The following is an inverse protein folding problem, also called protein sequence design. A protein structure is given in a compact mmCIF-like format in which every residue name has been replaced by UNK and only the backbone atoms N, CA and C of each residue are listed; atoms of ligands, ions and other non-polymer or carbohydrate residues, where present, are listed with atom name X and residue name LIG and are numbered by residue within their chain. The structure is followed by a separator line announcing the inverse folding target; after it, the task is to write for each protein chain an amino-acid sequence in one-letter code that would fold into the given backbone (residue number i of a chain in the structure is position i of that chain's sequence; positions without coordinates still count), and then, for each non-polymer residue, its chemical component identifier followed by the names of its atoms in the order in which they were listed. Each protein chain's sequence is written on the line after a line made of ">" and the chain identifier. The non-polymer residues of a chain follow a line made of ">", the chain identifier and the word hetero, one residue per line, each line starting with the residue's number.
data_IF_612258319639
#
_entry.id   IF_612258319639
#
_cell.length_a   1.000
_cell.length_b   1.000
_cell.length_c   1.000
_cell.angle_alpha   90.00
_cell.angle_beta   90.00
_cell.angle_gamma   90.00
#
_symmetry.space_group_name_H-M   'P 1'
#
loop_
_entity.id
_entity.type
_entity.pdbx_description
1 polymer ?
#
# COMPACT_ATOMS: atom_id res chain seq x y z
N UNK A 1 9.40 -17.17 -4.50
CA UNK A 1 8.12 -15.78 -4.04
C UNK A 1 8.55 -14.87 -5.14
N UNK A 2 7.42 -14.87 -5.88
CA UNK A 2 7.09 -13.61 -6.78
C UNK A 2 6.16 -12.44 -5.51
N UNK A 3 6.98 -11.54 -5.95
CA UNK A 3 6.31 -10.03 -4.90
C UNK A 3 5.68 -9.35 -5.71
N UNK A 4 4.34 -8.86 -5.72
CA UNK A 4 4.55 -6.93 -6.03
C UNK A 4 4.04 -6.05 -5.28
N UNK A 5 5.21 -5.18 -5.39
CA UNK A 5 5.63 -4.45 -4.66
C UNK A 5 5.03 -2.67 -5.09
N UNK A 6 4.24 -2.12 -4.21
CA UNK A 6 3.88 -0.72 -4.53
C UNK A 6 4.16 0.21 -3.16
N UNK A 7 4.18 1.13 -3.85
CA UNK A 7 4.55 2.65 -3.08
C UNK A 7 4.01 3.79 -2.98
N UNK A 8 2.63 4.11 -3.06
CA UNK A 8 1.52 4.91 -3.41
C UNK A 8 2.54 6.19 -2.93
N UNK A 9 3.10 6.16 -1.66
CA UNK A 9 3.56 8.00 -1.42
C UNK A 9 4.61 8.23 -2.04
N UNK A 10 5.64 7.19 -2.45
CA UNK A 10 6.72 7.68 -3.21
C UNK A 10 7.28 6.35 -4.22
N UNK A 11 7.16 6.32 -5.33
CA UNK A 11 7.71 5.51 -5.83
C UNK A 11 9.31 5.41 -5.88
N UNK A 12 9.89 3.83 -5.97
CA UNK A 12 11.44 3.30 -5.93
C UNK A 12 12.23 4.52 -7.32
N UNK A 13 11.37 4.77 -8.03
CA UNK A 13 12.09 5.78 -8.98
C UNK A 13 11.73 7.02 -9.08
N UNK A 14 11.05 7.56 -7.97
CA UNK A 14 10.70 8.90 -8.18
C UNK A 14 11.90 9.78 -8.28
N UNK A 15 12.25 11.17 -9.35
CA UNK A 15 13.28 11.46 -9.67
C UNK A 15 14.11 12.07 -8.66
N UNK A 16 12.91 12.88 -7.45
CA UNK A 16 13.17 13.65 -6.35
C UNK A 16 13.69 12.93 -5.34
N UNK A 17 15.02 12.20 -4.18
CA UNK A 17 15.41 11.84 -3.62
C UNK A 17 14.48 12.10 -2.14
N UNK A 18 14.14 11.19 -1.16
CA UNK A 18 13.73 11.24 -0.62
C UNK A 18 13.94 10.21 0.99
N UNK A 19 13.92 10.02 2.29
CA UNK A 19 14.12 9.14 2.93
C UNK A 19 13.15 8.37 2.55
N UNK A 20 11.93 8.43 2.66
CA UNK A 20 10.75 7.37 1.90
C UNK A 20 11.00 6.90 0.66
N UNK A 21 12.06 7.10 -0.20
CA UNK A 21 12.20 6.75 -1.71
C UNK A 21 13.29 5.41 -1.18
N UNK A 22 13.81 6.07 -0.15
CA UNK A 22 15.47 4.86 -0.18
C UNK A 22 14.67 3.83 0.82
N UNK A 23 13.71 3.66 1.74
CA UNK A 23 13.57 2.84 2.67
C UNK A 23 12.72 1.77 1.95
N UNK A 24 11.43 2.42 0.84
CA UNK A 24 11.10 1.79 -0.40
C UNK A 24 12.37 1.02 -1.03
N UNK A 25 13.32 1.46 -1.74
CA UNK A 25 14.56 0.48 -1.93
C UNK A 25 15.18 -0.52 -1.55
N UNK A 26 15.44 -0.01 -0.05
CA UNK A 26 15.77 -0.89 0.61
C UNK A 26 14.90 -2.09 1.47
N UNK A 27 13.74 -1.74 1.48
CA UNK A 27 12.99 -3.03 1.53
C UNK A 27 12.81 -4.08 0.51
N UNK A 28 12.62 -3.44 -0.80
CA UNK A 28 12.84 -4.24 -2.36
C UNK A 28 14.04 -5.44 -2.13
N UNK A 29 15.11 -4.51 -1.85
CA UNK A 29 16.50 -5.45 -1.15
C UNK A 29 16.43 -5.99 -0.49
N UNK A 30 16.33 -5.66 0.66
CA UNK A 30 15.96 -7.11 1.76
C UNK A 30 14.98 -8.18 1.32
N UNK A 31 13.73 -8.14 0.61
CA UNK A 31 12.98 -8.54 0.16
C UNK A 31 14.00 -10.21 -0.98
N UNK A 32 14.88 -9.16 -2.11
CA UNK A 32 15.60 -9.98 -2.88
C UNK A 32 17.11 -10.63 -2.28
N UNK A 33 16.93 -10.04 -1.30
CA UNK A 33 18.35 -10.88 -0.47
C UNK A 33 17.74 -11.75 0.10
N UNK A 34 16.47 -11.97 0.76
CA UNK A 34 15.82 -13.17 1.18
C UNK A 34 14.98 -14.08 0.21
N UNK A 35 15.90 -13.86 -1.31
CA UNK A 35 15.31 -14.83 -2.58
C UNK A 35 14.08 -14.63 -3.01
N UNK A 36 13.88 -13.60 -2.64
CA UNK A 36 12.30 -13.67 -3.30
C UNK A 36 12.62 -12.48 -4.82
N UNK A 37 11.67 -12.63 -5.61
CA UNK A 37 11.61 -11.79 -7.00
C UNK A 37 10.27 -10.94 -6.99
N UNK A 38 10.85 -9.25 -7.17
CA UNK A 38 10.36 -8.20 -6.50
C UNK A 38 10.05 -7.37 -8.12
N UNK A 39 8.90 -7.50 -8.27
CA UNK A 39 8.09 -6.87 -9.63
C UNK A 39 7.41 -5.36 -8.70
N UNK A 40 8.01 -4.01 -9.77
CA UNK A 40 7.24 -2.82 -9.12
C UNK A 40 5.96 -3.03 -9.64
N UNK A 41 5.19 -2.97 -9.01
CA UNK A 41 3.88 -3.65 -10.00
C UNK A 41 2.67 -2.37 -10.25
N UNK A 42 2.82 -1.07 -9.82
CA UNK A 42 2.59 0.30 -10.15
C UNK A 42 3.46 1.51 -9.54
N UNK A 43 2.93 2.32 -10.55
CA UNK A 43 3.82 3.54 -10.21
C UNK A 43 3.24 4.70 -9.50
N UNK A 44 1.74 4.76 -9.34
CA UNK A 44 0.27 5.57 -9.35
C UNK A 44 1.08 5.90 -7.61
N UNK A 45 1.27 7.39 -7.80
CA UNK A 45 1.52 8.04 -6.27
C UNK A 45 0.23 8.80 -5.96
N UNK A 46 -0.58 8.04 -5.46
CA UNK A 46 -1.96 8.74 -4.97
C UNK A 46 -1.89 9.83 -3.49
N UNK A 47 -1.06 10.67 -3.41
CA UNK A 47 -0.55 11.61 -2.24
C UNK A 47 -1.60 12.73 -2.90
N UNK A 48 -2.33 13.42 -1.72
CA UNK A 48 -3.63 14.78 -1.64
C UNK A 48 -2.91 15.33 -0.81
N UNK A 49 -1.93 15.91 -0.91
CA UNK A 49 -1.48 16.83 0.25
C UNK A 49 -2.41 18.03 0.78
N UNK A 50 -3.48 18.46 0.06
CA UNK A 50 -3.94 19.43 0.19
C UNK A 50 -5.62 19.47 0.94
N UNK A 51 -6.28 18.09 0.94
CA UNK A 51 -7.36 17.60 1.27
C UNK A 51 -8.28 17.65 0.18
N UNK A 52 -8.03 18.29 -0.97
CA UNK A 52 -8.87 18.45 -1.97
C UNK A 52 -9.99 16.89 -2.41
N UNK A 53 -11.27 17.01 -2.25
CA UNK A 53 -11.79 15.60 -2.25
C UNK A 53 -11.85 15.45 -3.71
N UNK A 54 -11.73 16.29 -4.92
CA UNK A 54 -12.11 15.64 -5.99
C UNK A 54 -10.82 15.31 -6.80
N UNK A 55 -9.69 15.70 -6.05
CA UNK A 55 -8.15 14.77 -6.22
C UNK A 55 -8.52 13.88 -6.03
N UNK A 56 -8.63 13.54 -4.13
CA UNK A 56 -8.87 12.31 -3.86
C UNK A 56 -9.86 11.56 -4.51
N UNK A 57 -11.09 11.88 -5.00
CA UNK A 57 -11.76 10.81 -5.96
C UNK A 57 -11.52 10.40 -7.29
N UNK A 58 -10.61 11.18 -7.99
CA UNK A 58 -9.88 11.17 -9.21
C UNK A 58 -8.64 10.11 -9.10
N UNK A 59 -8.33 10.12 -8.40
CA UNK A 59 -7.25 8.89 -7.48
C UNK A 59 -7.27 7.70 -7.09
N UNK A 60 -8.61 7.93 -6.47
CA UNK A 60 -9.36 6.48 -6.64
C UNK A 60 -9.98 5.56 -7.43
N UNK A 61 -10.38 6.68 -8.05
CA UNK A 61 -11.03 6.08 -9.62
C UNK A 61 -9.68 5.64 -10.42
N UNK A 62 -8.78 6.45 -10.96
CA UNK A 62 -7.59 5.82 -11.46
C UNK A 62 -7.23 4.59 -10.67
N UNK A 63 -6.87 4.23 -9.90
CA UNK A 63 -6.09 3.69 -8.93
C UNK A 63 -7.13 2.60 -9.05
N UNK A 64 -8.64 2.21 -9.19
CA UNK A 64 -9.39 1.23 -9.20
C UNK A 64 -9.39 0.66 -10.90
N UNK A 65 -9.23 1.41 -11.48
CA UNK A 65 -8.95 0.96 -13.34
C UNK A 65 -7.67 0.56 -13.49
N UNK A 66 -6.45 0.91 -12.71
CA UNK A 66 -5.30 0.33 -12.73
C UNK A 66 -5.08 -1.28 -12.06
N UNK A 67 -6.00 -0.96 -10.97
CA UNK A 67 -6.11 -2.47 -10.44
C UNK A 67 -7.20 -3.57 -11.50
N UNK A 68 -8.00 -3.02 -11.83
CA UNK A 68 -8.89 -3.91 -12.93
C UNK A 68 -7.77 -4.28 -13.89
N UNK A 69 -6.80 -3.37 -14.59
CA UNK A 69 -6.21 -3.84 -15.29
C UNK A 69 -5.50 -4.56 -14.71
N UNK A 70 -4.51 -4.75 -13.58
CA UNK A 70 -3.37 -5.18 -13.22
C UNK A 70 -4.14 -7.21 -13.20
N UNK A 71 -5.19 -6.80 -12.28
CA UNK A 71 -5.50 -8.25 -12.53
C UNK A 71 -5.83 -8.89 -13.48
N UNK A 72 -6.29 -8.25 -14.68
CA UNK A 72 -6.53 -9.13 -15.74
C UNK A 72 -5.46 -9.24 -16.51
N UNK A 73 -4.02 -8.43 -16.45
CA UNK A 73 -2.86 -8.80 -17.01
C UNK A 73 -2.20 -10.17 -16.03
N UNK A 74 -2.01 -10.19 -14.82
CA UNK A 74 -1.87 -11.76 -13.52
C UNK A 74 -2.94 -13.11 -14.32
N UNK A 75 -4.30 -12.52 -14.75
CA UNK A 75 -5.08 -13.56 -15.09
C UNK A 75 -4.40 -14.45 -16.28
N UNK A 76 -4.60 -13.35 -17.23
CA UNK A 76 -4.22 -13.95 -18.78
C UNK A 76 -3.05 -14.60 -18.69
N UNK A 77 -1.93 -14.30 -17.47
CA UNK A 77 -0.60 -14.59 -17.60
C UNK A 77 0.52 -13.61 -18.57
N UNK A 78 0.06 -12.31 -19.01
CA UNK A 78 0.80 -11.04 -19.36
C UNK A 78 1.95 -11.24 -18.26
N UNK A 79 1.22 -10.78 -17.40
CA UNK A 79 2.63 -10.41 -16.14
C UNK A 79 2.37 -11.94 -15.52
N UNK A 80 3.49 -12.48 -14.85
CA UNK A 80 3.77 -13.67 -13.96
C UNK A 80 2.87 -13.30 -12.83
N UNK A 81 2.00 -14.17 -11.96
CA UNK A 81 0.99 -14.47 -10.80
C UNK A 81 2.28 -13.71 -9.86
N UNK A 82 1.84 -12.54 -9.11
CA UNK A 82 2.44 -12.64 -7.97
C UNK A 82 2.00 -13.70 -6.64
N UNK A 83 2.81 -13.89 -5.54
CA UNK A 83 2.52 -15.06 -4.27
C UNK A 83 2.06 -14.09 -3.55
N UNK A 84 2.18 -12.35 -2.90
CA UNK A 84 1.89 -11.75 -2.17
C UNK A 84 1.95 -10.30 -2.66
N UNK A 85 0.96 -9.53 -2.81
CA UNK A 85 0.69 -8.44 -2.66
C UNK A 85 1.27 -7.32 -1.21
N UNK A 86 3.25 -6.45 -1.57
CA UNK A 86 3.49 -6.02 -1.33
C UNK A 86 3.32 -4.34 -0.65
N UNK A 87 2.47 -3.48 -0.44
CA UNK A 87 2.37 -2.09 -0.24
C UNK A 87 3.36 -1.32 0.86
N UNK A 88 4.06 -0.52 0.32
CA UNK A 88 5.04 0.27 1.66
C UNK A 88 4.43 1.97 1.44
N UNK A 89 4.25 2.38 2.75
CA UNK A 89 4.12 3.50 3.02
C UNK A 89 2.57 4.00 2.97
N UNK A 90 1.30 3.76 3.38
CA UNK A 90 0.11 4.19 3.22
C UNK A 90 -0.47 4.97 4.67
N UNK A 91 -1.06 6.18 4.69
CA UNK A 91 -1.58 6.55 5.43
C UNK A 91 -2.81 7.67 4.73
N UNK A 92 -3.63 8.25 5.56
CA UNK A 92 -4.71 9.29 4.84
C UNK A 92 -4.70 10.36 3.91
N UNK A 93 -2.79 10.70 3.61
CA UNK A 93 -2.75 11.47 2.58
C UNK A 93 -2.39 10.77 1.51
N UNK A 94 -2.38 9.47 1.21
CA UNK A 94 -1.65 8.86 0.01
C UNK A 94 -2.09 7.18 0.91
N UNK A 95 -3.45 6.78 0.23
CA UNK A 95 -4.10 5.52 0.23
C UNK A 95 -3.32 4.73 -0.83
N UNK A 96 -3.51 3.71 -0.61
CA UNK A 96 -3.40 2.47 -1.89
C UNK A 96 -4.95 1.77 -2.21
N UNK A 97 -5.36 2.41 -3.01
CA UNK A 97 -6.36 1.96 -4.05
C UNK A 97 -6.34 0.90 -4.89
N UNK A 98 -5.00 0.53 -4.73
CA UNK A 98 -4.44 -0.51 -6.08
C UNK A 98 -5.09 -2.42 -4.99
N UNK A 99 -3.58 -2.23 -4.28
CA UNK A 99 -3.35 -3.64 -3.29
C UNK A 99 -4.10 -4.46 -2.98
N UNK A 100 -5.75 -3.95 -1.97
CA UNK A 100 -6.40 -4.36 -1.88
C UNK A 100 -7.27 -5.14 -2.94
N UNK A 101 -7.60 -4.33 -3.83
CA UNK A 101 -8.61 -4.86 -4.62
C UNK A 101 -7.65 -6.09 -6.02
N UNK A 102 -6.24 -6.22 -6.04
CA UNK A 102 -5.22 -6.78 -6.71
C UNK A 102 -5.62 -7.86 -5.61
N UNK A 103 -4.99 -8.02 -4.43
CA UNK A 103 -4.83 -9.53 -3.69
C UNK A 103 -5.97 -9.97 -3.63
N UNK A 104 -7.20 -9.59 -2.98
CA UNK A 104 -8.62 -9.86 -3.24
C UNK A 104 -9.14 -10.84 -4.68
N UNK A 105 -8.94 -10.15 -5.85
CA UNK A 105 -9.27 -10.16 -6.75
C UNK A 105 -8.53 -11.85 -7.19
N UNK A 106 -7.08 -11.92 -6.52
CA UNK A 106 -6.37 -12.94 -7.11
C UNK A 106 -6.19 -14.18 -6.24
N UNK A 107 -6.81 -13.53 -4.71
CA UNK A 107 -6.80 -14.87 -3.60
C UNK A 107 -5.21 -15.07 -2.95
N UNK A 108 -4.48 -13.76 -3.29
CA UNK A 108 -3.62 -13.49 -2.34
C UNK A 108 -2.99 -12.49 -1.38
N UNK A 109 -2.16 -12.63 -0.59
CA UNK A 109 -1.83 -12.39 0.32
C UNK A 109 -1.58 -10.85 0.14
N UNK A 110 -2.00 -9.46 1.46
CA UNK A 110 -1.99 -7.93 0.85
C UNK A 110 -1.30 -7.98 1.99
N UNK A 111 0.28 -7.57 2.24
CA UNK A 111 0.81 -7.34 3.19
C UNK A 111 0.56 -5.64 2.81
N UNK A 112 1.31 -4.98 4.07
CA UNK A 112 1.32 -3.11 4.40
C UNK A 112 2.72 -3.50 5.32
N UNK A 113 3.89 -2.67 4.84
CA UNK A 113 4.68 -1.78 5.52
C UNK A 113 4.89 -0.49 5.86
N UNK A 114 4.79 0.04 7.01
CA UNK A 114 4.90 1.44 7.84
C UNK A 114 3.54 2.01 7.41
N UNK A 115 2.22 1.34 8.09
CA UNK A 115 1.06 1.82 7.93
C UNK A 115 0.76 2.79 8.96
N UNK A 116 -0.03 4.07 8.88
CA UNK A 116 -0.22 5.30 9.46
C UNK A 116 -1.55 5.40 9.57
N UNK A 117 -2.06 5.51 11.18
CA UNK A 117 -3.51 5.23 11.07
C UNK A 117 -3.88 6.60 11.88
N UNK A 118 -4.30 7.51 11.43
CA UNK A 118 -5.12 8.70 12.36
C UNK A 118 -6.47 9.37 12.81
N UNK A 119 -6.87 8.57 13.47
CA UNK A 119 -8.22 8.67 13.80
C UNK A 119 -8.89 9.51 14.03
N UNK A 120 -7.96 11.07 14.42
CA UNK A 120 -8.14 12.53 14.34
C UNK A 120 -8.42 13.07 12.68
N UNK A 121 -8.66 12.46 12.07
CA UNK A 121 -8.48 12.68 10.21
C UNK A 121 -9.85 11.65 9.67
N UNK A 122 -10.48 11.23 10.30
CA UNK A 122 -11.80 10.45 9.54
C UNK A 122 -12.89 11.35 9.05
N UNK A 123 -13.16 12.32 10.04
CA UNK A 123 -14.29 13.33 9.88
C UNK A 123 -13.63 14.85 9.56
N UNK A 124 -12.49 14.55 8.83
CA UNK A 124 -11.63 15.36 8.05
C UNK A 124 -12.08 15.55 6.20
N UNK A 125 -11.00 16.69 6.06
CA UNK A 125 -10.85 16.91 4.41
C UNK A 125 -10.46 15.49 3.93
N UNK A 126 -10.08 14.48 4.66
CA UNK A 126 -9.13 13.22 4.05
C UNK A 126 -10.02 12.26 4.59
N UNK A 127 -11.29 12.19 4.75
CA UNK A 127 -12.13 11.38 4.65
C UNK A 127 -12.49 9.89 4.52
N UNK A 128 -12.31 9.77 2.54
CA UNK A 128 -12.73 9.39 2.14
C UNK A 128 -11.09 8.05 1.89
N UNK A 129 -9.83 8.98 1.83
CA UNK A 129 -8.66 8.30 2.03
C UNK A 129 -8.39 7.66 3.13
N UNK A 130 -9.01 8.27 4.15
CA UNK A 130 -8.63 7.83 5.73
C UNK A 130 -9.72 6.37 5.36
N UNK A 131 -11.02 6.46 5.08
CA UNK A 131 -11.41 4.90 4.78
C UNK A 131 -10.68 4.15 3.72
N UNK A 132 -10.35 4.29 3.07
CA UNK A 132 -9.27 4.01 2.29
C UNK A 132 -8.75 2.69 2.91
N UNK A 133 -7.61 3.47 3.49
CA UNK A 133 -6.41 3.31 5.23
C UNK A 133 -6.60 2.20 5.71
N UNK A 134 -8.11 2.37 6.24
CA UNK A 134 -8.95 1.61 7.26
C UNK A 134 -8.78 0.31 6.84
N UNK A 135 -9.71 0.05 5.61
CA UNK A 135 -9.90 -0.98 4.77
C UNK A 135 -8.88 -1.64 4.60
N UNK A 136 -7.88 -0.98 3.90
CA UNK A 136 -6.30 -1.80 3.07
C UNK A 136 -5.99 -2.31 4.65
N UNK A 137 -5.58 -1.88 5.81
CA UNK A 137 -5.29 -1.95 7.27
C UNK A 137 -5.81 -3.35 7.72
N UNK A 138 -7.14 -3.14 7.95
CA UNK A 138 -8.21 -4.58 7.83
C UNK A 138 -7.92 -5.44 7.06
N UNK A 139 -8.35 -5.58 5.81
CA UNK A 139 -7.49 -6.85 4.83
C UNK A 139 -6.33 -6.90 4.75
N UNK A 140 -5.28 -6.20 5.46
CA UNK A 140 -3.93 -7.02 5.68
C UNK A 140 -3.98 -8.22 6.05
N UNK A 141 -3.12 -9.26 5.53
CA UNK A 141 -2.77 -10.49 6.55
C UNK A 141 -1.54 -10.04 7.34
N UNK A 142 -0.47 -9.23 7.00
CA UNK A 142 0.42 -8.55 7.83
C UNK A 142 0.48 -7.16 7.56
N UNK A 143 0.64 -6.37 8.66
CA UNK A 143 0.99 -4.81 9.15
C UNK A 143 2.22 -4.77 10.03
N UNK A 144 3.47 -4.61 8.81
CA UNK A 144 4.60 -4.25 9.70
C UNK A 144 4.88 -2.79 10.08
N UNK A 145 4.95 -2.76 11.17
CA UNK A 145 5.06 -1.21 11.72
C UNK A 145 7.11 -0.95 11.71
N UNK A 146 7.28 0.17 11.28
CA UNK A 146 8.84 0.59 11.56
C UNK A 146 8.83 1.63 12.92
N UNK A 147 7.54 1.94 13.13
CA UNK A 147 7.97 3.04 14.66
C UNK A 147 6.94 2.43 15.43
N UNK A 148 7.09 2.54 16.95
CA UNK A 148 6.24 1.64 18.07
C UNK A 148 5.06 2.78 18.38
N UNK A 149 5.31 3.96 17.91
CA UNK A 149 4.92 5.19 17.71
C UNK A 149 3.07 4.68 17.38
N UNK A 150 3.28 4.15 16.02
CA UNK A 150 2.31 4.05 15.13
C UNK A 150 1.62 3.07 15.55
N UNK A 151 2.11 2.10 16.71
CA UNK A 151 1.06 0.99 16.50
C UNK A 151 0.24 0.79 17.17
N UNK A 152 0.15 1.81 18.34
CA UNK A 152 -0.83 2.75 19.10
C UNK A 152 -2.25 2.67 18.58
N UNK A 153 -2.57 3.29 17.12
CA UNK A 153 -3.54 3.74 16.43
C UNK A 153 -3.52 2.90 15.40
N UNK A 154 -2.60 1.93 14.90
CA UNK A 154 -3.09 0.52 14.25
C UNK A 154 -3.56 -0.57 14.71
N UNK A 155 -3.45 -0.86 15.98
CA UNK A 155 -4.14 -2.00 16.97
C UNK A 155 -5.72 -1.38 17.02
N UNK A 156 -6.26 -0.49 16.66
CA UNK A 156 -7.69 0.24 16.56
C UNK A 156 -8.28 0.05 15.15
N UNK A 157 -7.40 -0.47 14.24
CA UNK A 157 -7.69 -1.16 12.93
C UNK A 157 -7.29 -2.71 12.53
N UNK A 158 -6.34 -3.20 13.44
CA UNK A 158 -5.31 -4.62 12.85
C UNK A 158 -5.27 -5.24 14.11
N UNK A 159 -5.25 -6.78 13.59
CA UNK A 159 -5.35 -7.44 14.95
C UNK A 159 -4.43 -8.03 15.06
N UNK A 160 -4.57 -8.16 16.47
CA UNK A 160 -2.79 -8.00 17.29
C UNK A 160 -2.19 -9.19 16.32
N UNK A 161 -2.33 -10.32 16.19
CA UNK A 161 -1.82 -11.78 15.29
C UNK A 161 -0.96 -10.85 14.19
N UNK A 162 -1.56 -9.94 13.36
CA UNK A 162 -1.31 -9.20 12.36
C UNK A 162 -0.49 -8.22 12.47
N UNK A 163 -0.12 -7.54 13.44
CA UNK A 163 0.78 -6.27 13.36
C UNK A 163 1.95 -6.33 14.31
N UNK A 164 3.11 -6.68 13.63
CA UNK A 164 4.32 -6.63 13.42
C UNK A 164 4.97 -5.43 13.85
N UNK A 165 5.89 -5.47 15.17
CA UNK A 165 7.18 -4.08 14.95
C UNK A 165 8.34 -4.75 14.36
N UNK A 166 9.20 -4.04 13.10
CA UNK A 166 10.36 -4.50 12.76
C UNK A 166 11.52 -4.04 13.67
#
# INVERSE_FOLDING_TARGET
>A
MQVAFYAPLKPTDHPVPSGDRLIARMLCEALQSAGMKVDIAARLRSRVADGNVLKQARLAELGTKLAARLVRQYQSGFRPKPDIWFTYHIYYKAPDWIGPIVADALGIPYVVAEASFAPKRANGPWGQSHLAVETAIRQADAVFSLNRVDMECLAQVCQPDRLHFL
#
